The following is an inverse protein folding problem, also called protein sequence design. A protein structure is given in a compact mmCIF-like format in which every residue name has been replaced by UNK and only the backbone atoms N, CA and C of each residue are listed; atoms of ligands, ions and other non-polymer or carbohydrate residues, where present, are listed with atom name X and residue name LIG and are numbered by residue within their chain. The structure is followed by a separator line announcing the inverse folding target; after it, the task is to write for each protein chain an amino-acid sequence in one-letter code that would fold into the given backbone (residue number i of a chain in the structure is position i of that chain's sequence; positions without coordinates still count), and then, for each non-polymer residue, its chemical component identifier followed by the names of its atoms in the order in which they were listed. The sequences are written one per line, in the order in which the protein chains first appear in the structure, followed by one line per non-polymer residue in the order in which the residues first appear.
data_IF_868745732740
#
_entry.id   IF_868745732740
#
_cell.length_a   1.000
_cell.length_b   1.000
_cell.length_c   1.000
_cell.angle_alpha   90.00
_cell.angle_beta   90.00
_cell.angle_gamma   90.00
#
_symmetry.space_group_name_H-M   'P 1'
#
loop_
_entity.id
_entity.type
_entity.pdbx_description
1 polymer ?
#
# COMPACT_ATOMS: atom_id res chain seq x y z
N UNK A 1 -19.07 43.57 -20.57
CA UNK A 1 -20.00 42.46 -20.68
C UNK A 1 -19.19 41.18 -20.23
N UNK A 2 -19.96 40.27 -19.93
CA UNK A 2 -19.33 39.40 -19.05
C UNK A 2 -19.68 37.86 -20.26
N UNK A 3 -19.15 36.85 -20.20
CA UNK A 3 -18.90 35.51 -20.58
C UNK A 3 -18.66 35.11 -21.72
N UNK A 4 -17.48 34.25 -21.79
CA UNK A 4 -17.35 32.92 -20.82
C UNK A 4 -17.07 31.47 -21.11
N UNK A 5 -16.29 30.88 -20.14
CA UNK A 5 -16.34 29.19 -20.67
C UNK A 5 -15.18 29.10 -21.50
N UNK A 6 -14.32 27.90 -21.86
CA UNK A 6 -14.37 26.87 -21.10
C UNK A 6 -12.62 26.49 -20.28
N UNK A 7 -12.81 26.66 -18.80
CA UNK A 7 -11.87 25.56 -18.29
C UNK A 7 -11.39 24.75 -18.70
N UNK A 8 -10.95 23.87 -19.69
CA UNK A 8 -11.25 22.04 -19.95
C UNK A 8 -9.66 21.79 -20.20
N UNK A 9 -9.07 21.03 -19.27
CA UNK A 9 -8.27 19.63 -19.30
C UNK A 9 -6.92 19.99 -19.43
N UNK A 10 -6.24 20.32 -17.92
CA UNK A 10 -5.06 18.93 -17.44
C UNK A 10 -4.80 18.62 -16.38
N UNK A 11 -6.60 18.73 -15.52
CA UNK A 11 -5.82 17.64 -14.52
C UNK A 11 -5.74 16.23 -14.60
N UNK A 12 -4.43 16.47 -15.15
CA UNK A 12 -3.71 14.87 -15.40
C UNK A 12 -2.69 14.96 -13.92
N UNK A 13 -4.04 14.01 -13.28
CA UNK A 13 -3.28 13.14 -12.20
C UNK A 13 -2.30 14.00 -11.19
N UNK A 14 -2.85 14.44 -10.50
CA UNK A 14 -2.50 14.31 -8.89
C UNK A 14 -1.74 13.12 -8.09
N UNK A 15 -0.88 12.53 -8.17
CA UNK A 15 0.27 11.57 -7.51
C UNK A 15 0.39 12.36 -6.32
N UNK A 16 -1.06 12.23 -5.24
CA UNK A 16 -0.86 12.35 -4.05
C UNK A 16 -0.05 11.77 -3.30
N UNK A 17 0.95 12.52 -2.95
CA UNK A 17 1.58 12.28 -1.44
C UNK A 17 1.04 11.29 -1.06
N UNK A 18 1.82 9.87 -0.96
CA UNK A 18 0.81 8.58 -0.43
C UNK A 18 1.18 8.58 1.04
N UNK A 19 -0.07 8.40 1.57
CA UNK A 19 -0.61 8.70 2.74
C UNK A 19 0.21 8.16 3.72
N UNK A 20 0.95 8.99 4.92
CA UNK A 20 1.84 8.11 6.02
C UNK A 20 1.40 6.87 6.47
N UNK A 21 2.07 5.89 6.55
CA UNK A 21 1.73 4.70 6.34
C UNK A 21 2.12 4.54 8.12
N UNK A 22 0.13 3.72 8.71
CA UNK A 22 0.19 3.56 9.85
C UNK A 22 1.47 2.11 10.44
N UNK A 23 1.92 2.71 11.38
CA UNK A 23 2.84 1.71 12.10
C UNK A 23 2.38 1.50 13.21
N UNK A 24 2.22 0.16 13.36
CA UNK A 24 1.48 -0.36 14.81
C UNK A 24 2.34 -1.44 15.34
N UNK A 25 2.14 -1.78 16.68
CA UNK A 25 3.12 -3.05 16.99
C UNK A 25 1.68 -4.16 17.43
N UNK A 26 2.35 -5.32 16.53
CA UNK A 26 1.56 -6.24 16.26
C UNK A 26 2.09 -7.42 17.50
N UNK A 27 1.10 -7.99 18.10
CA UNK A 27 1.47 -9.26 19.09
C UNK A 27 1.11 -10.69 18.27
N UNK A 28 2.00 -11.36 18.35
CA UNK A 28 2.27 -12.41 17.34
C UNK A 28 2.72 -13.45 18.40
N UNK A 29 2.49 -14.74 18.15
CA UNK A 29 2.96 -15.89 18.96
C UNK A 29 4.91 -16.13 17.84
N UNK A 30 5.28 -16.11 18.80
CA UNK A 30 6.62 -16.11 17.77
C UNK A 30 6.65 -17.95 16.81
N UNK A 31 6.32 -18.92 17.25
CA UNK A 31 6.29 -19.77 15.80
C UNK A 31 5.78 -19.28 14.68
N UNK A 32 4.57 -18.37 14.79
CA UNK A 32 3.79 -17.73 13.98
C UNK A 32 4.85 -16.99 12.84
N UNK A 33 5.19 -16.22 13.67
CA UNK A 33 6.39 -15.49 13.49
C UNK A 33 7.50 -15.58 12.08
N UNK A 34 8.09 -16.69 12.91
CA UNK A 34 8.77 -17.48 12.10
C UNK A 34 8.47 -17.94 10.51
N UNK A 35 7.23 -18.55 10.77
CA UNK A 35 6.33 -19.30 9.61
C UNK A 35 6.35 -18.10 8.30
N UNK A 36 5.95 -17.18 8.85
CA UNK A 36 5.92 -15.77 8.39
C UNK A 36 7.39 -15.12 7.31
N UNK A 37 8.64 -15.49 8.15
CA UNK A 37 9.24 -14.73 7.93
C UNK A 37 10.55 -15.84 7.08
N UNK A 38 9.92 -17.12 7.22
CA UNK A 38 10.32 -17.96 6.43
C UNK A 38 9.70 -18.13 4.76
N UNK A 39 8.26 -17.86 5.00
CA UNK A 39 7.84 -17.83 3.68
C UNK A 39 8.10 -16.32 2.85
N UNK A 40 8.69 -15.15 3.34
CA UNK A 40 8.72 -13.85 3.17
C UNK A 40 10.13 -14.12 2.54
N UNK A 41 10.82 -14.57 3.15
CA UNK A 41 11.93 -15.12 2.48
C UNK A 41 11.93 -15.93 1.31
N UNK A 42 11.35 -17.01 0.93
CA UNK A 42 10.90 -17.70 -0.18
C UNK A 42 10.13 -16.65 -1.18
N UNK A 43 9.51 -15.60 -0.93
CA UNK A 43 9.02 -15.00 -1.92
C UNK A 43 9.47 -13.47 -1.89
N UNK A 44 11.17 -14.11 -2.01
CA UNK A 44 12.31 -12.42 -1.60
C UNK A 44 11.51 -10.99 -1.38
N UNK A 45 10.91 -11.49 -0.41
CA UNK A 45 9.60 -10.11 0.14
C UNK A 45 10.44 -9.44 1.92
N UNK A 46 10.22 -8.23 2.21
CA UNK A 46 10.41 -8.58 3.94
C UNK A 46 9.16 -8.98 4.47
N UNK A 47 9.21 -8.94 5.75
CA UNK A 47 8.04 -9.64 6.64
C UNK A 47 6.91 -8.72 6.33
N UNK A 48 6.89 -7.52 6.94
CA UNK A 48 6.23 -6.17 6.67
C UNK A 48 5.65 -6.52 5.39
N UNK A 49 5.74 -6.44 4.31
CA UNK A 49 5.83 -6.30 3.04
C UNK A 49 4.75 -7.95 3.00
N UNK A 50 5.07 -9.02 3.46
CA UNK A 50 4.31 -10.17 3.53
C UNK A 50 3.02 -10.44 4.16
N UNK A 51 2.97 -9.45 4.92
CA UNK A 51 1.79 -9.23 6.43
C UNK A 51 0.71 -8.45 5.60
N UNK A 52 1.62 -7.63 4.59
CA UNK A 52 0.58 -6.45 3.94
C UNK A 52 -0.43 -7.41 2.72
N UNK A 53 0.71 -8.28 2.27
CA UNK A 53 0.13 -8.99 1.14
C UNK A 53 -1.25 -9.56 1.79
N UNK A 54 -1.02 -10.49 3.03
CA UNK A 54 -2.03 -11.51 3.30
C UNK A 54 -2.89 -10.46 4.13
N UNK A 55 -2.74 -9.35 5.11
CA UNK A 55 -3.85 -8.37 5.17
C UNK A 55 -5.10 -8.31 3.81
N UNK A 56 -4.16 -7.60 2.75
CA UNK A 56 -5.32 -7.16 1.46
C UNK A 56 -5.75 -8.59 1.04
N UNK A 57 -5.20 -9.71 0.68
CA UNK A 57 -5.99 -10.62 0.35
C UNK A 57 -7.34 -11.25 0.96
N UNK A 58 -6.89 -11.61 2.90
CA UNK A 58 -7.92 -11.46 4.03
C UNK A 58 -8.97 -10.76 3.64
N UNK A 59 -9.02 -9.32 3.83
CA UNK A 59 -9.52 -8.03 2.90
C UNK A 59 -11.07 -8.42 2.36
N UNK A 60 -10.09 -8.95 1.08
CA UNK A 60 -10.47 -9.29 -0.48
C UNK A 60 -11.14 -10.23 -0.26
N UNK A 61 -10.82 -11.71 0.25
CA UNK A 61 -12.14 -12.82 0.84
C UNK A 61 -13.12 -12.35 1.58
N UNK A 62 -12.82 -11.41 2.38
CA UNK A 62 -14.16 -11.40 3.32
C UNK A 62 -14.98 -10.30 2.91
N UNK A 63 -14.52 -9.91 1.37
CA UNK A 63 -15.53 -8.79 0.58
C UNK A 63 -15.62 -7.51 0.94
N UNK A 64 -14.52 -6.92 2.08
CA UNK A 64 -14.27 -5.98 2.89
C UNK A 64 -12.79 -4.97 1.94
N UNK A 65 -12.45 -5.53 0.83
CA UNK A 65 -11.45 -4.59 0.43
C UNK A 65 -11.99 -3.32 0.49
N UNK A 66 -10.43 -2.03 0.90
CA UNK A 66 -11.25 -0.68 1.15
C UNK A 66 -10.53 0.13 -0.44
N UNK A 67 -11.89 0.84 -1.10
CA UNK A 67 -11.97 1.41 -2.14
C UNK A 67 -10.95 2.14 -2.46
N UNK A 68 -10.15 2.89 -1.46
CA UNK A 68 -9.18 4.08 -1.72
C UNK A 68 -7.96 3.48 -0.84
N UNK A 69 -7.95 2.15 -1.07
CA UNK A 69 -6.22 2.22 -0.52
C UNK A 69 -5.50 1.99 -1.92
N UNK A 70 -4.13 2.91 -1.40
CA UNK A 70 -3.22 3.17 -2.08
C UNK A 70 -2.00 1.81 -2.39
N UNK A 71 -2.00 1.78 -3.89
CA UNK A 71 -1.18 0.70 -4.46
C UNK A 71 -0.29 0.13 -3.42
N UNK A 72 -0.13 -0.97 -3.68
CA UNK A 72 1.48 -2.02 -2.78
C UNK A 72 2.73 -1.30 -3.37
N UNK A 73 3.13 -0.65 -2.73
CA UNK A 73 4.63 -0.06 -3.61
C UNK A 73 5.91 -1.10 -4.08
N UNK A 74 5.88 -0.58 -5.56
CA UNK A 74 7.10 -1.54 -6.40
C UNK A 74 8.68 -1.81 -5.41
N UNK A 75 8.56 -3.21 -5.41
CA UNK A 75 9.97 -3.08 -4.87
C UNK A 75 11.26 -2.32 -5.02
N UNK A 76 11.98 -2.25 -4.14
CA UNK A 76 12.95 -0.96 -4.52
C UNK A 76 13.13 -0.46 -3.04
N UNK A 77 13.86 0.57 -2.97
CA UNK A 77 14.54 1.72 -2.37
C UNK A 77 13.67 2.83 -2.69
N UNK A 78 12.42 3.45 -1.51
CA UNK A 78 11.65 4.28 -2.30
C UNK A 78 13.15 5.64 -2.67
N UNK A 79 12.37 6.26 -3.67
CA UNK A 79 12.99 7.36 -4.25
C UNK A 79 13.65 8.24 -3.21
N UNK A 80 15.19 8.63 -2.68
CA UNK A 80 15.54 9.93 -1.86
C UNK A 80 14.96 11.15 -2.61
N UNK A 81 14.11 11.70 -1.66
CA UNK A 81 13.75 13.06 -2.31
C UNK A 81 15.15 13.86 -2.02
N UNK A 82 15.75 14.74 -3.18
CA UNK A 82 16.44 15.49 -3.37
C UNK A 82 16.05 16.41 -2.52
#
# INVERSE_FOLDING_TARGET
MATGSTDAGEEARGAGRPSPRKSIALRIDPAVYEALAKWAADDLRSVNAQIEVLLRRALDDAGRSPREAAPIRRRGRPRREI
#
